data_IF_105526791563
#
_entry.id   IF_105526791563
#
_cell.length_a   1.000
_cell.length_b   1.000
_cell.length_c   1.000
_cell.angle_alpha   90.00
_cell.angle_beta   90.00
_cell.angle_gamma   90.00
#
_symmetry.space_group_name_H-M   'P 1'
#
loop_
_entity.id
_entity.type
_entity.pdbx_description
1 polymer ?
#
# COMPACT_ATOMS: atom_id res chain seq x y z
N UNK A 1 13.79 13.37 -20.75
CA UNK A 1 12.81 12.51 -19.99
C UNK A 1 12.23 11.86 -20.05
N UNK A 2 12.73 10.89 -19.27
CA UNK A 2 12.20 9.08 -19.18
C UNK A 2 10.64 9.20 -19.02
N UNK A 3 10.06 9.67 -18.33
CA UNK A 3 8.39 9.62 -18.25
C UNK A 3 7.98 10.00 -19.65
N UNK A 4 8.20 10.86 -20.58
CA UNK A 4 7.82 11.54 -21.63
C UNK A 4 7.70 10.56 -22.61
N UNK A 5 9.36 9.79 -22.72
CA UNK A 5 9.57 8.55 -23.46
C UNK A 5 8.69 7.11 -23.29
N UNK A 6 8.25 6.91 -22.10
CA UNK A 6 7.74 6.00 -21.97
C UNK A 6 5.94 6.37 -22.20
N UNK A 7 5.80 7.57 -22.12
CA UNK A 7 4.32 8.00 -22.30
C UNK A 7 4.34 8.21 -23.82
N UNK A 8 5.12 8.11 -24.91
CA UNK A 8 5.00 7.99 -25.78
C UNK A 8 4.55 6.75 -26.34
N UNK A 9 5.04 5.57 -26.13
CA UNK A 9 5.12 3.98 -26.48
C UNK A 9 3.76 3.53 -25.45
N UNK A 10 3.54 4.30 -24.18
CA UNK A 10 1.57 3.91 -23.89
C UNK A 10 0.89 5.00 -23.64
N UNK A 11 0.15 4.91 -25.08
CA UNK A 11 -1.40 5.47 -24.76
C UNK A 11 -2.45 5.84 -23.49
N UNK A 12 -2.33 4.97 -22.62
CA UNK A 12 -3.53 4.89 -21.88
C UNK A 12 -2.60 5.89 -20.58
N UNK A 13 -1.19 5.65 -20.91
CA UNK A 13 -0.58 6.32 -19.40
C UNK A 13 -0.79 7.57 -19.25
N UNK A 14 -1.05 7.87 -18.16
CA UNK A 14 -1.55 9.28 -17.97
C UNK A 14 -0.90 10.02 -16.63
N UNK A 15 -0.21 10.98 -16.80
CA UNK A 15 0.83 11.90 -15.50
C UNK A 15 0.04 13.14 -15.30
N UNK A 16 0.14 12.79 -14.01
CA UNK A 16 -0.65 13.65 -13.10
C UNK A 16 0.36 14.55 -11.69
N UNK A 17 0.61 15.76 -11.99
CA UNK A 17 1.19 16.39 -11.17
C UNK A 17 0.52 16.21 -9.63
N UNK A 18 1.20 15.80 -8.56
CA UNK A 18 0.32 16.28 -7.47
C UNK A 18 0.73 17.12 -6.70
N UNK A 19 -0.78 18.17 -5.98
CA UNK A 19 -1.37 18.86 -5.15
C UNK A 19 -0.67 19.14 -4.15
N UNK A 20 -0.62 18.05 -3.25
CA UNK A 20 0.06 18.11 -1.93
C UNK A 20 1.82 17.12 -1.94
N UNK A 21 2.55 17.59 -1.54
CA UNK A 21 3.33 16.94 -0.88
C UNK A 21 3.56 15.20 -0.95
N UNK A 22 4.75 14.86 -0.06
CA UNK A 22 4.86 13.72 0.08
C UNK A 22 4.29 12.50 -0.97
N UNK A 23 4.31 11.03 -0.35
CA UNK A 23 3.96 9.77 -0.92
C UNK A 23 2.27 9.78 -1.00
N UNK A 24 1.67 10.12 0.52
CA UNK A 24 0.45 10.28 -0.08
C UNK A 24 -0.38 11.20 -0.39
N UNK A 25 -0.22 12.47 -0.64
CA UNK A 25 -0.15 13.32 -1.89
C UNK A 25 -0.24 13.04 -3.30
N UNK A 26 0.45 12.38 -3.75
CA UNK A 26 0.61 11.48 -4.94
C UNK A 26 -0.18 10.35 -5.50
N UNK A 27 -0.31 9.88 -4.24
CA UNK A 27 -1.23 8.33 -3.88
C UNK A 27 -2.64 9.14 -4.13
N UNK A 28 -3.23 10.09 -3.10
CA UNK A 28 -4.53 10.96 -2.80
C UNK A 28 -4.90 11.68 -4.38
N UNK A 29 -3.58 12.38 -5.33
CA UNK A 29 -4.17 12.60 -6.23
C UNK A 29 -4.67 11.50 -7.62
N UNK A 30 -3.94 10.86 -7.23
CA UNK A 30 -3.53 9.39 -8.13
C UNK A 30 -5.50 9.18 -7.82
N UNK A 31 -6.07 8.35 -6.69
CA UNK A 31 -7.19 8.27 -6.28
C UNK A 31 -8.14 8.97 -7.08
N UNK A 32 -8.10 10.25 -7.31
CA UNK A 32 -9.04 11.49 -7.38
C UNK A 32 -9.15 10.92 -8.90
N UNK A 33 -8.38 11.14 -9.72
CA UNK A 33 -8.04 10.95 -11.04
C UNK A 33 -8.98 9.36 -11.41
N UNK A 34 -8.62 8.43 -10.76
CA UNK A 34 -9.21 6.67 -10.90
C UNK A 34 -10.55 7.18 -11.28
N UNK A 35 -11.04 6.30 -12.54
CA UNK A 35 -12.32 5.83 -13.00
C UNK A 35 -13.31 4.51 -13.12
N UNK A 36 -11.63 3.82 -12.94
CA UNK A 36 -12.36 2.08 -13.08
C UNK A 36 -12.76 1.83 -12.07
N UNK A 37 -13.20 0.30 -11.74
CA UNK A 37 -14.00 -0.18 -10.83
C UNK A 37 -12.86 -0.39 -9.53
N UNK A 38 -11.58 -0.68 -9.96
CA UNK A 38 -10.40 -0.83 -8.98
C UNK A 38 -9.47 0.00 -9.05
N UNK A 39 -8.87 0.03 -7.61
CA UNK A 39 -7.47 0.67 -7.84
C UNK A 39 -6.28 -0.08 -7.71
N UNK A 40 -5.37 -0.06 -8.33
CA UNK A 40 -3.78 -0.51 -7.69
C UNK A 40 -2.99 0.49 -7.09
N UNK A 41 -2.25 -0.07 -5.79
CA UNK A 41 -1.17 1.41 -5.72
C UNK A 41 -0.04 0.01 -5.45
N UNK A 42 0.92 0.43 -6.11
CA UNK A 42 2.20 0.02 -6.71
C UNK A 42 3.11 1.02 -6.84
N UNK A 43 4.34 0.73 -6.26
CA UNK A 43 5.62 1.55 -6.67
C UNK A 43 5.83 1.15 -7.50
N UNK A 44 6.88 2.19 -8.96
CA UNK A 44 7.53 1.70 -9.60
C UNK A 44 9.04 1.24 -9.26
N UNK A 45 9.92 1.16 -8.11
CA UNK A 45 10.93 0.87 -8.00
C UNK A 45 11.52 -0.47 -7.43
N UNK A 46 10.46 -1.88 -8.30
CA UNK A 46 10.68 -3.21 -8.32
C UNK A 46 10.69 -3.39 -6.95
N UNK A 47 10.43 -3.03 -5.71
CA UNK A 47 11.07 -3.28 -4.54
C UNK A 47 9.29 -4.55 -4.31
N UNK A 48 8.38 -4.71 -5.14
CA UNK A 48 6.98 -5.35 -5.18
C UNK A 48 7.32 -6.23 -6.70
N UNK A 49 6.74 -7.31 -6.60
CA UNK A 49 6.38 -8.36 -7.91
C UNK A 49 5.61 -8.01 -8.67
N UNK A 50 5.48 -7.24 -9.72
CA UNK A 50 4.63 -6.81 -10.39
C UNK A 50 3.65 -8.33 -10.92
N UNK A 51 4.34 -9.12 -11.05
CA UNK A 51 3.61 -10.27 -11.46
C UNK A 51 2.02 -10.63 -10.65
N UNK A 52 2.48 -10.98 -9.55
CA UNK A 52 1.95 -11.06 -8.09
C UNK A 52 0.06 -10.22 -8.55
N UNK A 53 0.52 -8.85 -8.96
CA UNK A 53 -0.74 -8.52 -9.51
C UNK A 53 -2.18 -9.17 -9.77
N UNK A 54 -1.98 -9.92 -11.36
CA UNK A 54 -2.18 -10.98 -11.57
C UNK A 54 -3.24 -11.71 -10.88
N UNK A 55 -3.21 -12.20 -9.46
CA UNK A 55 -3.37 -12.82 -8.77
C UNK A 55 -3.99 -12.13 -8.21
N UNK A 56 -3.60 -11.14 -7.57
CA UNK A 56 -4.65 -10.20 -7.26
C UNK A 56 -6.23 -9.48 -7.49
N UNK A 57 -5.83 -9.12 -8.99
CA UNK A 57 -7.11 -8.74 -10.06
C UNK A 57 -7.80 -10.00 -10.00
N UNK A 58 -7.62 -11.32 -10.02
CA UNK A 58 -8.47 -12.07 -9.77
C UNK A 58 -9.11 -12.73 -8.65
N UNK A 59 -8.97 -12.47 -8.00
CA UNK A 59 -9.60 -12.30 -6.30
C UNK A 59 -10.26 -10.98 -6.21
N UNK A 60 -10.03 -9.68 -6.50
CA UNK A 60 -10.48 -9.06 -6.43
C UNK A 60 -11.86 -9.20 -7.03
N UNK A 61 -11.92 -10.22 -8.51
CA UNK A 61 -13.09 -9.94 -9.00
C UNK A 61 -13.92 -10.98 -8.88
N UNK A 62 -13.52 -12.01 -8.05
CA UNK A 62 -14.48 -12.96 -7.42
C UNK A 62 -15.19 -12.04 -6.27
N UNK A 63 -14.02 -11.32 -5.49
CA UNK A 63 -14.36 -10.59 -3.94
C UNK A 63 -14.60 -9.18 -4.23
N UNK A 64 -15.48 -8.53 -4.75
CA UNK A 64 -15.41 -7.27 -5.54
C UNK A 64 -15.37 -6.30 -4.25
N UNK A 65 -15.91 -6.42 -3.14
CA UNK A 65 -16.10 -5.34 -2.23
C UNK A 65 -14.88 -5.83 -0.97
N UNK A 66 -14.64 -6.59 -1.51
CA UNK A 66 -12.55 -6.49 -0.68
C UNK A 66 -11.41 -5.92 -0.99
N UNK A 67 -10.69 -5.74 -0.06
CA UNK A 67 -9.60 -5.09 -0.36
C UNK A 67 -8.30 -6.24 -0.58
N UNK A 68 -7.70 -6.50 -1.39
CA UNK A 68 -7.04 -7.78 -1.69
C UNK A 68 -5.18 -6.74 -1.09
N UNK A 69 -4.70 -7.08 -0.48
CA UNK A 69 -3.97 -6.88 0.37
C UNK A 69 -2.51 -8.01 -0.25
N UNK A 70 -1.38 -7.46 -0.62
CA UNK A 70 -0.72 -8.29 -0.34
C UNK A 70 0.45 -8.07 0.98
N UNK A 71 0.85 -9.41 1.12
CA UNK A 71 1.66 -9.76 2.63
C UNK A 71 2.69 -10.51 2.71
N UNK A 72 3.79 -10.09 3.58
CA UNK A 72 4.99 -10.67 3.50
C UNK A 72 5.23 -11.46 4.16
N UNK A 73 4.23 -11.36 5.46
CA UNK A 73 4.45 -11.98 6.91
C UNK A 73 3.38 -13.75 6.60
N UNK A 74 2.46 -13.73 5.54
CA UNK A 74 1.76 -15.02 5.80
C UNK A 74 2.90 -16.21 5.12
N UNK A 75 2.27 -17.21 5.04
CA UNK A 75 3.00 -18.79 4.84
C UNK A 75 3.39 -18.42 2.97
N UNK A 76 4.28 -18.73 2.82
CA UNK A 76 4.70 -18.11 1.10
C UNK A 76 4.83 -16.84 0.93
N UNK A 77 4.78 -15.62 2.16
CA UNK A 77 5.59 -14.31 1.81
C UNK A 77 7.04 -14.55 2.51
N UNK A 78 7.67 -13.19 1.53
CA UNK A 78 9.04 -13.69 1.74
C UNK A 78 10.07 -11.77 2.08
N UNK A 79 10.97 -11.65 2.42
CA UNK A 79 11.71 -10.57 2.34
C UNK A 79 12.99 -10.97 1.72
N UNK A 80 13.51 -10.29 1.13
CA UNK A 80 14.97 -10.51 0.37
C UNK A 80 15.65 -9.18 0.40
N UNK A 81 16.68 -8.94 1.16
CA UNK A 81 17.79 -8.36 1.49
C UNK A 81 17.06 -7.40 2.38
N UNK A 82 16.52 -7.65 3.69
CA UNK A 82 15.31 -6.75 4.55
C UNK A 82 16.31 -7.04 5.67
N UNK A 83 17.26 -5.77 5.77
CA UNK A 83 18.65 -5.65 6.92
C UNK A 83 17.28 -5.83 8.49
N UNK A 84 18.18 -6.83 9.71
CA UNK A 84 17.50 -7.18 10.50
C UNK A 84 17.10 -6.44 11.14
N UNK A 85 17.83 -5.08 11.63
CA UNK A 85 16.93 -4.37 12.21
C UNK A 85 15.64 -3.77 11.94
N UNK A 86 15.72 -3.06 10.29
CA UNK A 86 14.15 -3.36 10.02
C UNK A 86 13.32 -4.45 9.80
N UNK A 87 13.68 -5.12 9.55
CA UNK A 87 12.98 -6.82 9.77
C UNK A 87 12.07 -6.49 11.65
N UNK A 88 12.84 -6.23 12.54
CA UNK A 88 12.83 -5.98 13.60
C UNK A 88 11.76 -5.82 14.22
N UNK A 89 11.74 -3.99 13.85
CA UNK A 89 11.23 -3.06 14.20
C UNK A 89 9.72 -2.89 13.45
N UNK A 90 9.60 -3.82 12.19
CA UNK A 90 8.78 -4.02 10.97
C UNK A 90 7.89 -5.22 12.16
N UNK A 91 8.38 -6.47 12.76
CA UNK A 91 7.71 -7.31 12.99
C UNK A 91 6.90 -7.11 14.26
N UNK A 92 7.86 -6.04 15.47
CA UNK A 92 7.33 -5.98 16.53
C UNK A 92 5.75 -4.76 16.41
N UNK A 93 6.00 -3.71 15.27
CA UNK A 93 5.44 -3.09 14.83
C UNK A 93 3.88 -3.64 14.47
N UNK A 94 4.24 -4.55 13.56
CA UNK A 94 2.78 -5.68 13.21
C UNK A 94 2.26 -6.23 14.22
N UNK A 95 2.87 -6.98 15.26
CA UNK A 95 2.57 -7.36 16.26
C UNK A 95 1.34 -6.29 17.46
N UNK A 96 2.05 -5.06 17.09
CA UNK A 96 1.24 -3.96 17.71
C UNK A 96 0.64 -3.80 17.16
N UNK A 97 -0.14 -3.35 15.81
CA UNK A 97 -1.12 -3.36 15.20
C UNK A 97 -2.14 -4.60 15.14
N UNK A 98 -1.69 -5.83 15.42
CA UNK A 98 -2.70 -6.93 15.36
C UNK A 98 -3.46 -7.01 16.76
N UNK A 99 -2.67 -6.71 17.74
CA UNK A 99 -3.10 -6.42 19.71
C UNK A 99 -4.49 -5.77 19.63
N UNK A 100 -4.77 -4.47 18.39
CA UNK A 100 -5.65 -3.71 18.31
C UNK A 100 -6.83 -4.37 17.02
N UNK A 101 -6.23 -4.95 16.13
CA UNK A 101 -7.60 -5.63 15.13
C UNK A 101 -7.10 -6.32 15.17
N UNK A 102 -8.15 -7.50 15.63
CA UNK A 102 -8.57 -8.77 15.33
C UNK A 102 -9.23 -9.09 13.91
N UNK A 103 -8.46 -9.16 13.17
CA UNK A 103 -8.26 -10.00 11.79
C UNK A 103 -7.12 -10.03 10.94
N UNK A 104 -7.51 -11.05 10.02
CA UNK A 104 -6.30 -12.05 9.53
C UNK A 104 -5.08 -11.32 8.96
N UNK A 105 -4.84 -10.13 8.97
CA UNK A 105 -4.04 -9.30 8.17
C UNK A 105 -3.20 -9.08 8.77
N UNK A 106 -1.42 -9.48 8.65
CA UNK A 106 -0.07 -9.88 9.23
C UNK A 106 0.67 -8.67 8.47
N UNK A 107 0.51 -8.03 7.06
CA UNK A 107 1.25 -6.98 6.67
C UNK A 107 0.46 -5.44 6.93
N UNK A 108 0.50 -5.02 7.89
CA UNK A 108 -0.48 -3.42 7.64
C UNK A 108 0.08 -2.47 7.52
N UNK A 109 1.48 -2.78 6.80
CA UNK A 109 2.42 -1.44 6.43
C UNK A 109 2.87 -1.40 5.07
N UNK A 110 2.61 -2.84 4.28
CA UNK A 110 2.72 -2.98 2.81
C UNK A 110 1.68 -2.21 2.29
N UNK A 111 2.38 -1.47 1.25
CA UNK A 111 0.88 -0.63 0.37
C UNK A 111 0.82 -1.41 -0.85
N UNK A 112 1.28 -2.19 -1.74
CA UNK A 112 0.90 -2.73 -2.13
C UNK A 112 -0.45 -4.08 -2.05
N UNK A 113 -1.51 -3.38 -2.72
CA UNK A 113 -3.00 -3.41 -2.63
C UNK A 113 -3.51 -3.24 -3.48
N UNK A 114 -4.95 -3.95 -3.65
CA UNK A 114 -6.05 -3.54 -5.03
C UNK A 114 -7.39 -3.37 -4.01
N UNK A 115 -7.81 -2.20 -4.14
CA UNK A 115 -9.28 -1.81 -3.67
C UNK A 115 -10.38 -1.54 -4.31
N UNK A 116 -11.39 -1.70 -4.09
CA UNK A 116 -12.39 -1.66 -4.59
C UNK A 116 -12.65 0.53 -5.00
N UNK A 117 -12.48 1.08 -6.09
CA UNK A 117 -12.65 2.23 -6.21
C UNK A 117 -13.40 2.94 -4.89
N UNK A 118 -15.04 2.44 -4.70
CA UNK A 118 -15.48 2.82 -3.54
C UNK A 118 -15.34 2.70 -2.04
N UNK A 119 -13.93 2.01 -1.84
CA UNK A 119 -13.54 1.84 -0.34
C UNK A 119 -13.00 3.09 -0.11
N UNK A 120 -12.16 3.84 -1.60
CA UNK A 120 -11.23 4.33 -1.52
C UNK A 120 -12.08 6.23 -1.67
N UNK A 121 -12.97 6.38 -2.55
CA UNK A 121 -13.57 7.37 -2.65
C UNK A 121 -14.15 8.25 -1.45
N UNK A 122 -14.79 7.43 -0.97
CA UNK A 122 -15.64 7.65 -0.08
C UNK A 122 -14.99 8.18 1.60
N UNK A 123 -13.58 7.76 1.62
CA UNK A 123 -12.46 8.15 2.81
C UNK A 123 -11.84 9.39 2.54
N UNK A 124 -11.81 10.41 3.96
CA UNK A 124 -11.04 11.56 3.68
C UNK A 124 -9.52 11.07 4.31
N UNK A 125 -8.53 11.28 3.48
CA UNK A 125 -7.31 10.69 3.64
C UNK A 125 -6.45 12.03 4.16
N UNK A 126 -5.54 12.16 5.05
CA UNK A 126 -5.35 13.10 5.62
C UNK A 126 -3.53 13.10 6.41
N UNK A 127 -2.82 11.52 6.41
CA UNK A 127 -1.56 11.43 6.43
C UNK A 127 -0.75 11.47 4.85
N UNK A 128 0.83 12.21 4.67
CA UNK A 128 1.32 12.78 3.50
C UNK A 128 2.02 11.51 3.69
N UNK A 129 2.71 11.53 4.50
CA UNK A 129 4.18 10.81 4.70
C UNK A 129 3.44 9.14 4.66
N UNK A 130 4.40 8.62 5.24
CA UNK A 130 4.35 6.54 4.68
C UNK A 130 3.35 6.19 5.71
N UNK A 131 3.03 6.42 7.14
CA UNK A 131 1.40 6.11 7.66
C UNK A 131 0.31 6.63 6.83
N UNK A 132 0.16 6.86 5.51
CA UNK A 132 -0.60 6.82 4.31
C UNK A 132 -1.01 5.26 4.09
N UNK A 133 -0.41 4.60 4.28
CA UNK A 133 -0.33 3.22 3.54
C UNK A 133 -1.34 2.61 4.62
N UNK A 134 -0.90 2.76 6.02
CA UNK A 134 -1.78 2.08 7.11
C UNK A 134 -3.26 2.95 7.08
N UNK A 135 -3.09 4.71 6.58
CA UNK A 135 -4.60 4.90 6.78
C UNK A 135 -5.44 4.60 5.79
N UNK A 136 -4.90 4.16 4.38
CA UNK A 136 -5.87 3.53 3.28
C UNK A 136 -6.13 2.34 3.73
N UNK A 137 -5.97 1.66 4.66
CA UNK A 137 -6.29 0.20 4.96
C UNK A 137 -7.19 0.34 6.25
N UNK A 138 -7.09 1.33 7.09
CA UNK A 138 -7.83 0.95 8.49
C UNK A 138 -9.42 1.81 7.89
N UNK A 139 -8.78 2.85 7.52
CA UNK A 139 -10.57 3.70 6.82
C UNK A 139 -11.25 3.16 6.68
N UNK A 140 -11.24 1.98 5.56
CA UNK A 140 -12.23 1.04 4.95
C UNK A 140 -12.48 0.20 5.85
N UNK A 141 -11.42 -0.63 6.52
CA UNK A 141 -11.52 -1.54 7.71
C UNK A 141 -12.92 -0.93 8.49
N UNK A 142 -12.66 0.21 9.18
CA UNK A 142 -13.44 0.57 9.70
C UNK A 142 -15.16 0.96 9.78
N UNK A 143 -15.22 1.04 8.02
CA UNK A 143 -16.14 1.18 7.54
C UNK A 143 -16.65 0.01 6.83
N UNK A 144 -16.28 -1.48 7.50
CA UNK A 144 -16.22 -2.66 7.37
C UNK A 144 -16.25 -3.67 6.20
N UNK A 145 -14.98 -2.47 5.77
CA UNK A 145 -14.70 -3.57 4.06
C UNK A 145 -13.86 -4.74 4.51
N UNK A 146 -13.72 -5.85 4.45
CA UNK A 146 -12.93 -6.78 4.40
C UNK A 146 -11.50 -7.04 3.68
N UNK A 147 -10.47 -7.21 4.00
CA UNK A 147 -9.44 -7.79 3.81
C UNK A 147 -9.11 -9.38 3.26
N UNK A 148 -8.61 -9.26 2.53
CA UNK A 148 -7.85 -10.44 1.67
C UNK A 148 -7.07 -10.66 1.12
N UNK A 149 -5.63 -11.39 2.18
CA UNK A 149 -4.46 -11.39 1.78
C UNK A 149 -3.86 -12.77 0.51
N UNK A 150 -3.06 -11.78 0.22
CA UNK A 150 -1.73 -12.77 -0.56
C UNK A 150 -0.25 -12.50 -0.21
N UNK A 151 0.11 -13.96 -0.24
CA UNK A 151 1.94 -13.82 -0.43
C UNK A 151 2.21 -13.32 -1.40
N UNK A 152 3.12 -12.14 -0.76
CA UNK A 152 4.00 -11.66 -1.63
C UNK A 152 5.63 -11.35 -1.15
N UNK A 153 6.66 -11.21 -2.36
CA UNK A 153 8.02 -11.05 -2.24
C UNK A 153 8.30 -9.78 -2.28
N UNK A 154 8.83 -9.23 -0.62
CA UNK A 154 9.40 -7.59 -0.84
C UNK A 154 10.91 -7.87 -1.05
N UNK A 155 11.60 -7.41 -2.11
CA UNK A 155 12.81 -7.25 -2.36
C UNK A 155 13.28 -6.07 -2.00
N UNK A 156 14.41 -5.49 -1.93
CA UNK A 156 15.37 -4.51 -2.08
C UNK A 156 15.45 -4.36 -3.12
N UNK A 157 15.25 -2.73 -3.17
CA UNK A 157 15.96 -2.02 -4.29
C UNK A 157 17.17 -1.69 -4.90
N UNK A 158 17.70 -2.16 -6.12
CA UNK A 158 19.13 -2.12 -6.54
C UNK A 158 19.70 -0.83 -6.32
N UNK A 159 18.62 0.31 -6.61
CA UNK A 159 19.45 1.61 -7.00
C UNK A 159 18.24 2.67 -6.10
N UNK A 160 19.39 3.90 -5.12
CA UNK A 160 18.22 5.04 -4.51
C UNK A 160 18.72 3.89 -3.06
N UNK A 161 18.21 5.13 -2.14
CA UNK A 161 18.34 4.87 -0.31
C UNK A 161 16.51 4.69 -0.44
N UNK A 162 16.61 4.30 1.08
CA UNK A 162 15.18 4.60 1.79
C UNK A 162 15.11 5.39 2.13
N UNK A 163 13.76 6.39 2.21
CA UNK A 163 13.73 7.93 2.79
C UNK A 163 12.80 7.20 3.77
N UNK A 164 12.72 5.90 4.33
CA UNK A 164 12.21 5.61 5.48
C UNK A 164 13.10 6.10 6.70
N UNK A 165 12.44 7.30 7.84
CA UNK A 165 13.43 7.77 8.89
C UNK A 165 12.59 7.80 10.22
N UNK A 166 13.03 7.31 11.29
CA UNK A 166 12.61 7.95 12.46
C UNK A 166 10.72 8.45 12.61
N UNK A 167 11.03 9.83 11.84
CA UNK A 167 9.58 10.61 11.39
C UNK A 167 8.40 9.95 10.84
N UNK A 168 8.78 8.91 10.05
CA UNK A 168 7.59 8.05 9.67
C UNK A 168 7.22 6.50 10.40
N UNK A 169 8.06 6.36 11.86
CA UNK A 169 7.37 5.63 12.55
C UNK A 169 6.54 6.17 13.56
N UNK A 170 7.03 7.45 13.77
CA UNK A 170 5.75 8.94 13.96
C UNK A 170 4.32 8.68 13.52
N UNK A 171 4.28 8.91 12.09
CA UNK A 171 3.28 8.95 11.21
C UNK A 171 2.18 7.89 10.96
N UNK A 172 2.84 6.48 11.05
CA UNK A 172 2.37 5.58 11.73
C UNK A 172 1.55 5.53 13.02
N UNK A 173 2.12 5.92 14.16
CA UNK A 173 1.74 6.15 15.47
C UNK A 173 0.80 6.64 15.29
N UNK A 174 0.61 8.11 15.27
CA UNK A 174 -0.64 8.95 14.59
C UNK A 174 -1.81 8.49 14.20
N UNK A 175 -1.45 8.00 12.79
CA UNK A 175 -2.56 6.74 11.93
C UNK A 175 -3.19 5.50 12.69
N UNK A 176 -2.70 4.88 13.37
CA UNK A 176 -3.25 4.09 14.53
C UNK A 176 -3.54 4.86 15.63
N UNK A 177 -3.17 5.61 16.72
CA UNK A 177 -4.11 6.39 17.33
C UNK A 177 -5.46 7.02 16.53
N UNK A 178 -5.27 7.54 15.67
CA UNK A 178 -6.68 7.70 14.68
C UNK A 178 -7.85 6.79 14.57
N UNK A 179 -7.25 5.99 14.50
CA UNK A 179 -8.55 4.89 14.02
C UNK A 179 -8.89 3.28 14.97
N UNK A 180 -7.83 3.76 16.35
CA UNK A 180 -8.61 3.00 17.25
C UNK A 180 -9.81 3.91 17.86
#
# INVERSE_FOLDING_TARGET
NEIKKIKKKYKDLKLFKQKKSYVGGAIMTGIKKCTKKYIVIMASDLETNPYELKKMIKISQKFPDSIISADRWVSGGKFKNYGLLKFLANFTFQKLLKLFYKNEILDFTFAYRVYPHKALKKNKFYELRHGFALEMLLAPIKRGYKVITVASTWKSRSEGSSSITLLSYISYLRVLFKYL
#
